data_IF_904467630984
#
_entry.id   IF_904467630984
#
_cell.length_a   1.000
_cell.length_b   1.000
_cell.length_c   1.000
_cell.angle_alpha   90.00
_cell.angle_beta   90.00
_cell.angle_gamma   90.00
#
_symmetry.space_group_name_H-M   'P 1'
#
loop_
_entity.id
_entity.type
_entity.pdbx_description
1 polymer ?
#
# COMPACT_ATOMS: atom_id res chain seq x y z
N UNK A 1 -9.69 -6.35 -0.76
CA UNK A 1 -9.19 -5.86 -2.17
C UNK A 1 -8.06 -5.25 -2.29
N UNK A 2 -7.24 -5.44 -2.99
CA UNK A 2 -6.01 -4.92 -3.35
C UNK A 2 -5.86 -3.53 -3.29
N UNK A 3 -4.99 -3.01 -2.86
CA UNK A 3 -4.64 -1.93 -2.47
C UNK A 3 -4.93 -0.91 -4.02
N UNK A 4 -5.54 0.53 -3.74
CA UNK A 4 -5.43 0.91 -5.07
C UNK A 4 -4.15 2.16 -4.98
N UNK A 5 -3.62 1.98 -6.47
CA UNK A 5 -2.03 2.91 -6.44
C UNK A 5 -2.57 4.29 -6.96
N UNK A 6 -2.61 4.72 -5.71
CA UNK A 6 -3.10 6.99 -5.81
C UNK A 6 -1.41 7.46 -6.39
N UNK A 7 -1.54 9.10 -6.33
CA UNK A 7 -0.35 9.12 -6.94
C UNK A 7 1.15 9.13 -6.18
N UNK A 8 0.99 8.76 -4.86
CA UNK A 8 2.36 8.15 -4.14
C UNK A 8 1.71 7.79 -2.85
N UNK A 9 2.07 6.44 -3.03
CA UNK A 9 1.99 5.38 -2.10
C UNK A 9 3.11 4.69 -1.19
N UNK A 10 3.20 4.97 -0.07
CA UNK A 10 4.16 3.97 0.85
C UNK A 10 3.20 2.90 1.14
N UNK A 11 3.76 1.10 0.81
CA UNK A 11 2.92 0.46 1.26
C UNK A 11 4.10 -0.58 2.14
N UNK A 12 3.56 -1.05 3.32
CA UNK A 12 4.34 -1.46 4.13
C UNK A 12 3.13 -3.27 4.24
N UNK A 13 4.19 -3.94 4.52
CA UNK A 13 3.40 -5.59 5.08
C UNK A 13 2.97 -5.25 6.69
N UNK A 14 1.33 -5.88 6.83
CA UNK A 14 1.22 -5.26 8.53
C UNK A 14 2.18 -6.76 9.06
N UNK A 15 2.42 -7.92 8.82
CA UNK A 15 3.55 -8.78 9.00
C UNK A 15 4.41 -8.16 9.91
N UNK A 16 5.27 -7.33 8.98
CA UNK A 16 6.45 -5.75 9.16
C UNK A 16 6.23 -4.93 10.12
N UNK A 17 5.09 -4.65 10.12
CA UNK A 17 4.10 -3.84 11.09
C UNK A 17 4.01 -4.19 12.46
N UNK A 18 3.52 -5.67 12.76
CA UNK A 18 3.78 -5.93 13.56
C UNK A 18 4.53 -6.59 14.98
N UNK A 19 5.54 -7.15 13.83
CA UNK A 19 6.78 -7.43 14.62
C UNK A 19 7.55 -6.42 14.55
N UNK A 20 8.15 -5.17 13.84
CA UNK A 20 8.77 -4.32 14.14
C UNK A 20 8.47 -2.94 14.70
N UNK A 21 7.07 -2.13 14.37
CA UNK A 21 6.54 -1.57 14.83
C UNK A 21 6.22 -1.08 15.99
N UNK A 22 7.05 -0.15 16.78
CA UNK A 22 6.95 0.49 18.24
C UNK A 22 5.13 0.39 18.02
N UNK A 23 4.66 -0.74 18.95
CA UNK A 23 3.49 -0.49 19.42
C UNK A 23 2.35 -1.60 18.84
N UNK A 24 2.68 -1.71 17.25
CA UNK A 24 2.52 -3.29 16.44
C UNK A 24 1.52 -2.33 15.31
N UNK A 25 0.37 -3.52 14.67
CA UNK A 25 -0.56 -2.89 14.18
C UNK A 25 -1.62 -1.89 15.01
N UNK A 26 -1.80 -2.08 15.80
CA UNK A 26 -2.95 -1.20 16.79
C UNK A 26 -2.06 0.66 16.65
N UNK A 27 -1.08 0.34 17.42
CA UNK A 27 -0.54 1.99 17.40
C UNK A 27 -0.69 2.30 16.29
N UNK A 28 0.10 1.35 15.18
CA UNK A 28 0.41 2.05 13.59
C UNK A 28 -1.25 2.79 13.09
N UNK A 29 -2.20 2.31 13.53
CA UNK A 29 -3.52 2.27 12.82
C UNK A 29 -4.13 3.63 13.52
N UNK A 30 -3.74 4.00 15.00
CA UNK A 30 -3.81 5.14 15.87
C UNK A 30 -3.15 6.47 15.02
N UNK A 31 -2.01 6.21 14.91
CA UNK A 31 -0.54 7.29 14.18
C UNK A 31 -1.33 7.34 12.78
N UNK A 32 -1.74 6.46 11.70
CA UNK A 32 -2.02 7.17 10.36
C UNK A 32 -3.34 6.96 9.82
N UNK A 33 -4.03 6.37 10.42
CA UNK A 33 -5.64 5.86 10.09
C UNK A 33 -6.79 6.74 11.19
N UNK A 34 -6.86 7.61 11.83
CA UNK A 34 -7.72 7.95 12.84
C UNK A 34 -7.82 9.69 11.71
N UNK A 35 -7.64 10.03 11.06
CA UNK A 35 -8.19 11.17 10.34
C UNK A 35 -8.45 10.68 9.04
N UNK A 36 -9.66 11.13 9.24
CA UNK A 36 -11.01 10.40 7.93
C UNK A 36 -10.80 11.47 6.72
N UNK A 37 -9.84 12.30 6.36
CA UNK A 37 -9.69 12.93 5.77
C UNK A 37 -8.47 12.81 4.61
N UNK A 38 -7.86 11.35 4.89
CA UNK A 38 -7.11 10.48 4.25
C UNK A 38 -7.43 9.82 3.22
N UNK A 39 -6.58 9.78 2.57
CA UNK A 39 -7.10 8.11 0.89
C UNK A 39 -6.19 7.02 1.69
N UNK A 40 -5.41 7.12 2.66
CA UNK A 40 -4.74 5.83 3.16
C UNK A 40 -5.80 4.46 3.51
N UNK A 41 -5.05 3.46 2.95
CA UNK A 41 -5.49 2.14 3.05
C UNK A 41 -5.57 1.14 3.79
N UNK A 42 -5.80 0.08 3.86
CA UNK A 42 -5.23 -1.34 4.04
C UNK A 42 -6.30 -2.10 3.65
N UNK A 43 -6.03 -3.67 3.37
CA UNK A 43 -6.66 -4.40 3.06
C UNK A 43 -6.09 -5.94 4.17
N UNK A 44 -5.88 -7.16 3.55
CA UNK A 44 -5.09 -8.08 4.80
C UNK A 44 -3.86 -8.06 5.19
N UNK A 45 -3.56 -7.87 4.13
CA UNK A 45 -2.01 -8.40 4.15
C UNK A 45 -0.84 -6.80 4.09
N UNK A 46 -1.58 -5.85 3.98
CA UNK A 46 -0.88 -4.39 3.55
C UNK A 46 -1.60 -2.95 4.26
N UNK A 47 -0.65 -2.22 4.53
CA UNK A 47 -0.81 -0.92 4.89
C UNK A 47 -0.58 -0.08 3.88
N UNK A 48 -1.35 1.16 3.40
CA UNK A 48 -0.89 2.24 1.89
C UNK A 48 -1.02 3.31 2.85
N UNK A 49 0.03 4.18 3.15
CA UNK A 49 -0.60 5.56 3.47
C UNK A 49 -0.01 6.55 1.97
N UNK A 50 -1.09 7.27 2.17
CA UNK A 50 -0.74 8.17 0.80
C UNK A 50 -0.45 9.70 0.57
N UNK A 51 -0.04 10.25 -0.09
CA UNK A 51 0.69 11.89 -0.28
C UNK A 51 0.74 11.91 -1.49
N UNK A 52 0.45 13.03 -1.87
CA UNK A 52 0.26 13.51 -3.47
C UNK A 52 1.91 13.45 -3.90
N UNK A 53 2.93 13.32 -2.97
CA UNK A 53 4.46 13.29 -3.57
C UNK A 53 4.84 12.18 -2.37
N UNK A 54 5.83 11.79 -3.42
CA UNK A 54 6.85 11.11 -2.51
C UNK A 54 7.76 11.66 -0.89
N UNK A 55 8.01 13.48 -1.36
CA UNK A 55 8.73 13.86 -0.15
C UNK A 55 7.88 13.98 0.79
N UNK A 56 6.34 14.00 0.55
CA UNK A 56 5.64 14.64 2.23
C UNK A 56 5.31 13.16 2.91
N UNK A 57 6.03 12.14 2.44
CA UNK A 57 5.97 10.73 3.14
C UNK A 57 6.58 10.67 4.68
N UNK A 58 6.17 10.32 5.91
CA UNK A 58 6.78 10.57 7.06
C UNK A 58 7.77 9.41 7.55
N UNK A 59 8.74 9.16 6.38
CA UNK A 59 9.92 8.28 6.44
C UNK A 59 10.59 8.34 8.08
N UNK A 60 11.09 9.45 8.24
CA UNK A 60 11.53 9.53 9.97
C UNK A 60 10.50 8.99 10.91
N UNK A 61 9.51 8.84 11.07
CA UNK A 61 8.47 8.96 12.36
C UNK A 61 8.62 7.40 11.79
N UNK A 62 8.39 6.65 10.87
CA UNK A 62 8.25 4.72 10.18
C UNK A 62 9.74 4.64 11.16
N UNK A 63 11.25 5.38 10.75
CA UNK A 63 12.40 4.60 10.99
C UNK A 63 12.42 4.89 13.03
N UNK A 64 12.09 5.85 13.92
CA UNK A 64 11.75 6.40 14.94
C UNK A 64 11.31 4.90 15.66
N UNK A 65 10.12 4.64 14.79
CA UNK A 65 9.08 3.43 15.45
C UNK A 65 9.74 1.92 15.01
N UNK A 66 10.43 2.31 14.67
CA UNK A 66 11.52 0.50 14.47
C UNK A 66 11.90 0.28 12.72
N UNK A 67 11.05 0.69 11.84
CA UNK A 67 10.86 0.21 10.41
C UNK A 67 12.45 0.78 10.13
N UNK A 68 13.15 -0.65 9.30
CA UNK A 68 14.17 -0.24 8.44
C UNK A 68 14.11 0.03 7.24
N UNK A 69 14.95 1.60 7.76
CA UNK A 69 15.45 2.28 6.24
C UNK A 69 16.98 2.23 5.63
N UNK A 70 17.56 1.78 4.87
CA UNK A 70 19.10 2.70 4.50
C UNK A 70 19.18 3.90 4.11
N UNK A 71 19.40 4.61 4.49
CA UNK A 71 19.84 6.16 4.17
C UNK A 71 21.10 5.73 3.28
N UNK A 72 22.30 5.30 3.46
CA UNK A 72 23.07 4.83 2.36
C UNK A 72 22.59 4.46 1.27
N UNK A 73 21.37 3.77 1.01
CA UNK A 73 20.84 2.80 -0.56
C UNK A 73 19.63 4.02 -0.40
N UNK A 74 19.27 4.48 -0.10
CA UNK A 74 17.77 5.21 0.16
C UNK A 74 16.78 4.09 -0.69
N UNK A 75 16.54 2.91 -0.17
CA UNK A 75 15.87 1.79 0.06
C UNK A 75 15.46 1.09 1.80
N UNK A 76 14.35 0.72 1.02
CA UNK A 76 14.11 -0.11 2.51
C UNK A 76 13.30 -2.06 2.41
N UNK A 77 13.81 -3.02 2.78
CA UNK A 77 13.23 -4.37 2.89
C UNK A 77 11.66 -4.51 3.39
N UNK A 78 11.61 -3.50 4.67
CA UNK A 78 10.25 -3.29 5.15
C UNK A 78 8.85 -2.61 4.33
N UNK A 79 9.75 -1.87 3.61
CA UNK A 79 8.33 -1.12 2.52
C UNK A 79 9.00 -0.44 1.32
N UNK A 80 8.05 -0.34 0.56
CA UNK A 80 8.28 0.76 -0.44
C UNK A 80 7.36 1.74 -1.04
N UNK A 81 7.57 2.58 -2.01
CA UNK A 81 7.32 3.76 -2.44
C UNK A 81 6.60 3.26 -4.12
N UNK A 82 5.47 2.94 -3.79
CA UNK A 82 5.09 2.97 -5.29
C UNK A 82 4.40 4.04 -5.76
N UNK A 83 4.75 5.15 -7.14
CA UNK A 83 4.36 5.89 -7.81
C UNK A 83 3.08 5.31 -9.06
N UNK A 84 2.03 6.28 -9.20
CA UNK A 84 1.17 5.81 -9.80
C UNK A 84 1.81 6.27 -11.22
N UNK A 85 2.45 7.23 -11.85
CA UNK A 85 3.39 7.60 -12.82
C UNK A 85 4.91 7.58 -12.44
N UNK A 86 5.07 6.27 -12.62
CA UNK A 86 7.16 5.73 -12.40
C UNK A 86 6.90 4.72 -11.08
N UNK A 87 6.15 3.73 -11.18
CA UNK A 87 6.14 2.66 -10.51
C UNK A 87 6.81 2.92 -9.06
N UNK A 88 7.59 1.33 -8.75
CA UNK A 88 8.19 2.06 -7.73
C UNK A 88 9.74 2.36 -7.28
N UNK A 89 9.43 3.11 -6.48
CA UNK A 89 11.21 3.54 -6.24
C UNK A 89 11.80 2.69 -5.75
N UNK A 90 12.14 1.49 -4.97
CA UNK A 90 12.85 0.32 -4.66
C UNK A 90 11.80 -1.25 -4.94
N UNK A 91 12.23 -2.24 -5.43
CA UNK A 91 11.68 -3.28 -5.24
C UNK A 91 11.60 -3.91 -3.87
N UNK A 92 10.64 -4.37 -3.76
CA UNK A 92 10.90 -5.42 -2.10
C UNK A 92 9.79 -6.93 -2.88
N UNK A 93 10.62 -8.00 -2.03
CA UNK A 93 9.89 -9.39 -2.74
C UNK A 93 8.73 -10.07 -2.32
N UNK A 94 8.22 -8.92 -1.46
CA UNK A 94 6.69 -9.63 -1.02
C UNK A 94 5.23 -9.01 -1.77
N UNK A 95 5.51 -7.82 -2.92
CA UNK A 95 5.01 -7.11 -3.28
C UNK A 95 4.80 -7.56 -4.55
N UNK A 96 3.36 -7.86 -5.61
CA UNK A 96 3.51 -7.28 -6.70
C UNK A 96 2.11 -6.13 -7.14
N UNK A 97 2.17 -5.59 -8.41
CA UNK A 97 1.56 -4.49 -8.97
C UNK A 97 1.32 -4.54 -10.14
N UNK A 98 0.21 -4.19 -10.74
CA UNK A 98 -0.22 -4.10 -12.40
C UNK A 98 -0.35 -2.52 -12.49
N UNK A 99 0.29 -1.63 -12.31
CA UNK A 99 0.46 0.15 -12.06
C UNK A 99 -0.95 0.51 -11.71
N UNK A 100 -2.02 -0.32 -11.53
CA UNK A 100 -3.61 0.35 -10.93
C UNK A 100 -3.74 -0.18 -9.39
N UNK A 101 -3.44 -1.46 -9.15
CA UNK A 101 -3.52 -1.62 -7.84
C UNK A 101 -1.92 -2.50 -7.85
N UNK A 102 -1.86 -2.56 -5.92
CA UNK A 102 -0.72 -3.85 -5.80
C UNK A 102 -1.14 -4.32 -4.73
N UNK A 103 -0.61 -5.70 -4.17
CA UNK A 103 -0.99 -6.71 -3.58
C UNK A 103 0.18 -6.86 -2.77
N UNK A 104 0.15 -7.71 -2.05
CA UNK A 104 1.36 -8.94 -1.37
C UNK A 104 1.03 -10.00 -2.10
N UNK A 105 2.17 -10.52 -1.87
CA UNK A 105 2.14 -12.04 -2.99
C UNK A 105 1.63 -13.00 -2.45
N UNK A 106 0.44 -12.94 -0.97
CA UNK A 106 0.23 -13.97 -0.39
C UNK A 106 -1.05 -13.88 -0.35
N UNK A 107 -1.95 -12.79 -1.14
CA UNK A 107 -3.36 -12.24 -1.02
C UNK A 107 -3.92 -13.16 -1.96
N UNK A 108 -5.10 -13.67 -1.66
CA UNK A 108 -5.91 -14.68 -2.57
C UNK A 108 -6.32 -14.39 -3.97
N UNK A 109 -5.79 -14.97 -4.48
CA UNK A 109 -5.87 -15.03 -5.96
C UNK A 109 -7.75 -14.79 -6.46
N UNK A 110 -8.95 -14.69 -5.80
CA UNK A 110 -9.99 -14.66 -6.40
C UNK A 110 -9.61 -12.83 -5.88
N UNK A 111 -8.93 -12.55 -5.04
CA UNK A 111 -8.82 -10.63 -5.08
C UNK A 111 -7.67 -10.31 -6.07
N UNK A 112 -7.13 -10.94 -6.25
CA UNK A 112 -6.16 -10.32 -7.62
C UNK A 112 -6.84 -10.56 -9.16
N UNK A 113 -7.42 -11.68 -9.16
CA UNK A 113 -8.56 -11.71 -9.98
C UNK A 113 -9.03 -10.39 -10.60
N UNK A 114 -9.97 -10.55 -9.34
CA UNK A 114 -10.99 -9.28 -9.71
C UNK A 114 -10.38 -7.56 -9.46
N UNK A 115 -9.19 -7.68 -9.26
CA UNK A 115 -8.02 -6.69 -9.54
C UNK A 115 -7.96 -6.12 -10.59
N UNK A 116 -7.28 -7.47 -11.45
CA UNK A 116 -7.01 -6.80 -12.75
C UNK A 116 -8.12 -7.01 -14.00
N UNK A 117 -9.93 -7.71 -13.05
CA UNK A 117 -10.66 -7.18 -14.38
C UNK A 117 -11.01 -6.16 -14.27
N UNK A 118 -10.67 -5.41 -12.76
CA UNK A 118 -11.48 -4.09 -12.95
C UNK A 118 -10.21 -2.77 -13.42
N UNK A 119 -9.48 -3.24 -13.27
CA UNK A 119 -7.96 -2.71 -14.22
C UNK A 119 -7.93 -2.74 -15.57
N UNK A 120 -8.69 -3.44 -15.99
CA UNK A 120 -8.69 -3.93 -17.43
C UNK A 120 -10.21 -3.52 -18.15
N UNK A 121 -11.06 -3.45 -17.69
CA UNK A 121 -12.18 -3.21 -17.73
C UNK A 121 -12.62 -1.55 -17.94
N UNK A 122 -13.44 -1.09 -19.34
CA UNK A 122 -13.49 0.54 -19.15
C UNK A 122 -14.19 0.84 -18.35
N UNK A 123 -14.10 2.14 -18.05
CA UNK A 123 -14.92 2.45 -17.33
C UNK A 123 -16.28 2.78 -17.42
N UNK A 124 -16.71 2.28 -18.55
CA UNK A 124 -18.33 2.57 -18.68
C UNK A 124 -18.76 1.40 -18.01
N UNK A 125 -18.16 -0.10 -18.18
CA UNK A 125 -18.55 -1.28 -17.72
C UNK A 125 -18.36 -1.36 -16.36
N UNK A 126 -17.62 -0.60 -15.40
CA UNK A 126 -17.28 -0.82 -14.25
C UNK A 126 -18.68 -0.85 -13.00
N UNK A 127 -19.22 -0.14 -13.33
CA UNK A 127 -20.75 0.18 -12.68
C UNK A 127 -21.24 -0.94 -12.64
N UNK A 128 -21.67 -1.93 -13.83
CA UNK A 128 -22.29 -2.92 -13.11
C UNK A 128 -21.50 -4.12 -12.38
N UNK A 129 -20.06 -3.88 -12.60
CA UNK A 129 -19.47 -5.20 -11.78
C UNK A 129 -19.55 -4.90 -10.14
N UNK A 130 -19.57 -3.69 -9.59
CA UNK A 130 -19.68 -3.07 -8.79
C UNK A 130 -21.01 -3.41 -7.72
N UNK A 131 -21.87 -3.34 -8.70
CA UNK A 131 -23.21 -3.64 -8.16
C UNK A 131 -23.53 -5.54 -7.67
N UNK A 132 -22.26 -6.11 -8.25
CA UNK A 132 -23.03 -7.55 -8.03
C UNK A 132 -22.26 -8.31 -7.12
N UNK A 133 -21.11 -7.34 -6.59
CA UNK A 133 -20.48 -7.87 -5.04
C UNK A 133 -21.13 -7.35 -3.96
N UNK A 134 -22.04 -5.99 -4.32
CA UNK A 134 -23.14 -6.27 -2.36
C UNK A 134 -23.46 -7.09 -2.06
#
# INVERSE_FOLDING_TARGET
>A
MPIYIHLSNLILAKKTVEKKYLGGINQFRLDYFSNIDTLNQEDKELFSLVSMNNDELDIDTLIQKGISYSMETQTSDDFTIINRYGGALWSVSWISDNGIFAWHNECEKEKIDLAEKIANTPMVEINDLLETFQ
#
